data_IF_387233894943
#
_entry.id   IF_387233894943
#
_cell.length_a   1.000
_cell.length_b   1.000
_cell.length_c   1.000
_cell.angle_alpha   90.00
_cell.angle_beta   90.00
_cell.angle_gamma   90.00
#
_symmetry.space_group_name_H-M   'P 1'
#
loop_
_entity.id
_entity.type
_entity.pdbx_description
1 polymer ?
#
# COMPACT_ATOMS: atom_id res chain seq x y z
N UNK A 1 -7.40 -13.26 6.90
CA UNK A 1 -8.13 -12.33 6.78
C UNK A 1 -7.40 -11.56 5.25
N UNK A 2 -8.28 -10.74 4.58
CA UNK A 2 -7.24 -10.47 3.35
C UNK A 2 -8.18 -9.10 2.81
N UNK A 3 -6.90 -8.34 3.29
CA UNK A 3 -7.09 -6.85 2.63
C UNK A 3 -6.69 -6.11 1.26
N UNK A 4 -6.36 -7.21 0.56
CA UNK A 4 -5.62 -6.92 -1.07
C UNK A 4 -6.72 -6.27 -1.45
N UNK A 5 -5.95 -5.75 -2.69
CA UNK A 5 -7.06 -5.05 -3.85
C UNK A 5 -6.20 -5.38 -5.11
N UNK A 6 -7.43 -5.68 -6.12
CA UNK A 6 -7.16 -5.70 -7.35
C UNK A 6 -6.47 -4.08 -7.47
N UNK A 7 -5.80 -3.49 -8.33
CA UNK A 7 -5.27 -2.23 -8.74
C UNK A 7 -5.01 -1.30 -7.67
N UNK A 8 -4.81 -1.89 -6.34
CA UNK A 8 -4.10 -1.66 -5.45
C UNK A 8 -2.82 -0.76 -5.18
N UNK A 9 -2.39 0.55 -5.10
CA UNK A 9 -0.93 0.68 -4.87
C UNK A 9 -0.49 1.75 -3.79
N UNK A 10 0.88 1.76 -3.61
CA UNK A 10 1.56 2.36 -2.48
C UNK A 10 1.15 4.19 -2.62
N UNK A 11 0.53 4.18 -3.62
CA UNK A 11 0.06 5.71 -3.78
C UNK A 11 -1.51 5.62 -4.02
N UNK A 12 -2.14 6.68 -3.44
CA UNK A 12 -3.74 6.76 -3.48
C UNK A 12 -3.99 6.77 -4.79
N UNK A 13 -3.77 7.73 -5.72
CA UNK A 13 -3.79 8.07 -6.94
C UNK A 13 -3.62 6.15 -8.04
N UNK A 14 -2.73 5.21 -7.61
CA UNK A 14 -2.65 4.31 -8.28
C UNK A 14 -4.30 3.70 -8.90
N UNK A 15 -4.42 3.56 -10.05
CA UNK A 15 -4.85 2.58 -11.06
C UNK A 15 -6.66 3.03 -10.60
N UNK A 16 -6.33 4.84 -10.37
CA UNK A 16 -7.94 5.36 -10.37
C UNK A 16 -8.76 4.97 -11.53
N UNK A 17 -8.03 5.21 -12.65
CA UNK A 17 -8.87 5.04 -13.83
C UNK A 17 -9.57 3.95 -13.97
N UNK A 18 -9.19 2.44 -13.33
CA UNK A 18 -9.80 1.19 -13.11
C UNK A 18 -11.00 1.13 -11.73
N UNK A 19 -11.27 2.15 -11.42
CA UNK A 19 -12.67 2.61 -10.24
C UNK A 19 -12.36 2.14 -9.25
N UNK A 20 -12.97 1.02 -8.78
CA UNK A 20 -12.84 0.88 -7.14
C UNK A 20 -11.67 0.43 -6.73
N UNK A 21 -10.96 1.16 -5.83
CA UNK A 21 -9.89 0.26 -5.51
C UNK A 21 -9.05 0.62 -4.25
N UNK A 22 -8.15 -0.16 -3.30
CA UNK A 22 -8.28 0.57 -1.98
C UNK A 22 -6.75 0.39 -1.67
N UNK A 23 -5.90 1.43 -1.68
CA UNK A 23 -4.11 1.83 -1.80
C UNK A 23 -4.19 1.09 -0.15
N UNK A 24 -2.56 0.83 -0.14
CA UNK A 24 -1.85 0.07 0.57
C UNK A 24 -2.21 1.09 2.22
N UNK A 25 -2.63 2.28 2.27
CA UNK A 25 -2.37 2.95 3.44
C UNK A 25 -4.25 2.59 3.92
N UNK A 26 -4.94 2.46 2.85
CA UNK A 26 -6.29 2.12 3.43
C UNK A 26 -6.34 0.81 4.16
N UNK A 27 -5.74 -0.35 2.91
CA UNK A 27 -5.53 -2.00 3.54
C UNK A 27 -5.28 -1.43 5.08
N UNK A 28 -4.35 -1.39 5.32
CA UNK A 28 -3.63 -0.89 6.89
C UNK A 28 -4.90 -0.72 7.72
N UNK A 29 -5.46 0.62 7.44
CA UNK A 29 -6.43 1.13 7.96
C UNK A 29 -7.60 0.27 8.12
N UNK A 30 -7.85 -0.10 7.19
CA UNK A 30 -9.02 -1.17 7.23
C UNK A 30 -8.63 -1.87 8.86
N UNK A 31 -7.59 -2.57 8.26
CA UNK A 31 -6.97 -4.21 9.57
C UNK A 31 -7.01 -3.45 10.44
N UNK A 32 -6.95 -1.81 11.01
CA UNK A 32 -6.45 -1.23 12.25
C UNK A 32 -7.80 -1.28 12.81
N UNK A 33 -8.88 -0.48 12.28
CA UNK A 33 -9.98 -0.92 12.32
C UNK A 33 -10.91 -2.25 12.98
N UNK A 34 -10.98 -3.20 11.97
CA UNK A 34 -10.93 -4.34 12.29
C UNK A 34 -10.66 -4.96 13.63
N UNK A 35 -9.29 -5.14 13.78
CA UNK A 35 -8.62 -5.47 15.10
C UNK A 35 -9.42 -4.66 16.45
N UNK A 36 -9.40 -3.51 16.05
CA UNK A 36 -9.82 -2.62 17.05
C UNK A 36 -11.15 -3.13 17.49
N UNK A 37 -11.88 -3.03 16.26
CA UNK A 37 -13.12 -3.25 16.68
C UNK A 37 -13.72 -4.76 17.69
N UNK A 38 -12.73 -5.62 17.20
CA UNK A 38 -12.69 -7.32 17.60
C UNK A 38 -11.97 -7.29 19.13
N UNK A 39 -11.45 -6.11 19.63
CA UNK A 39 -10.54 -6.16 20.76
C UNK A 39 -9.64 -7.38 20.38
N UNK A 40 -8.95 -7.28 19.12
CA UNK A 40 -7.57 -8.58 19.42
C UNK A 40 -6.92 -7.81 20.29
N UNK A 41 -6.11 -8.81 21.68
CA UNK A 41 -5.26 -8.74 21.72
C UNK A 41 -4.04 -8.48 21.32
N UNK A 42 -2.36 -7.67 22.44
CA UNK A 42 -1.30 -7.28 21.23
C UNK A 42 -1.03 -8.59 21.14
N UNK A 43 -0.68 -9.27 21.69
CA UNK A 43 -0.20 -10.83 21.73
C UNK A 43 -0.66 -11.60 21.14
N UNK A 44 -1.50 -12.19 20.55
CA UNK A 44 -2.21 -12.37 19.33
C UNK A 44 -1.54 -11.75 18.17
N UNK A 45 -1.77 -10.80 18.12
CA UNK A 45 -1.36 -9.50 16.37
C UNK A 45 0.15 -10.00 16.48
N UNK A 46 1.04 -10.64 17.63
CA UNK A 46 2.54 -10.71 17.43
C UNK A 46 3.07 -11.78 16.93
N UNK A 47 1.66 -12.73 16.56
CA UNK A 47 1.59 -14.42 16.44
C UNK A 47 1.34 -14.27 15.19
N UNK A 48 0.66 -13.83 14.24
CA UNK A 48 0.44 -13.70 13.12
C UNK A 48 1.37 -12.98 11.97
N UNK A 49 1.19 -14.52 10.97
CA UNK A 49 2.09 -13.65 9.51
C UNK A 49 0.97 -13.14 9.35
N UNK A 50 2.22 -11.72 8.45
CA UNK A 50 1.65 -10.69 7.83
C UNK A 50 2.46 -10.73 6.11
N UNK A 51 1.43 -10.74 5.19
CA UNK A 51 2.14 -10.89 3.98
C UNK A 51 1.91 -9.55 3.41
N UNK A 52 2.70 -9.09 2.24
CA UNK A 52 2.37 -7.35 1.88
C UNK A 52 3.04 -8.08 0.16
N UNK A 53 2.20 -8.04 -0.82
CA UNK A 53 2.76 -7.87 -1.85
C UNK A 53 2.06 -6.08 -2.70
N UNK A 54 2.81 -5.59 -3.30
CA UNK A 54 2.07 -4.40 -3.72
C UNK A 54 3.41 -3.30 -4.31
N UNK A 55 2.88 -2.62 -5.04
CA UNK A 55 3.68 -1.55 -5.51
C UNK A 55 4.02 -2.27 -7.40
N UNK A 56 3.81 -3.39 -8.40
CA UNK A 56 3.11 -3.57 -9.68
C UNK A 56 2.17 -2.21 -10.13
N UNK A 57 1.65 -2.07 -9.56
CA UNK A 57 -0.06 -1.53 -9.94
C UNK A 57 0.91 0.11 -10.16
N UNK A 58 1.54 0.52 -9.30
CA UNK A 58 2.45 1.84 -9.07
C UNK A 58 3.05 1.94 -10.40
N UNK A 59 3.54 0.68 -11.08
CA UNK A 59 4.81 1.28 -11.87
C UNK A 59 3.51 0.27 -13.49
N UNK A 60 2.59 -0.50 -13.48
CA UNK A 60 2.01 -0.71 -14.56
C UNK A 60 1.32 0.34 -14.72
N UNK A 61 0.39 0.95 -14.27
CA UNK A 61 -0.79 1.51 -13.95
C UNK A 61 -0.41 3.65 -14.14
N UNK A 62 0.85 3.50 -13.69
CA UNK A 62 1.30 5.14 -13.62
C UNK A 62 2.39 5.72 -13.92
N UNK A 63 3.39 4.56 -13.79
CA UNK A 63 4.81 4.87 -14.82
C UNK A 63 4.93 4.73 -16.09
N UNK A 64 4.74 3.29 -16.96
CA UNK A 64 4.35 2.97 -18.05
C UNK A 64 2.89 3.35 -18.65
N UNK A 65 2.34 4.04 -18.24
CA UNK A 65 1.14 4.80 -18.42
C UNK A 65 1.06 6.01 -18.51
N UNK A 66 2.00 6.76 -19.46
CA UNK A 66 2.52 8.12 -19.70
C UNK A 66 1.49 8.82 -20.16
N UNK A 67 0.15 8.51 -21.08
CA UNK A 67 -1.03 8.71 -21.41
C UNK A 67 -1.39 9.20 -20.65
N UNK A 68 -1.72 9.30 -18.67
CA UNK A 68 -2.61 9.35 -18.24
C UNK A 68 -1.59 10.29 -17.42
N UNK A 69 -0.32 9.89 -16.72
CA UNK A 69 0.18 10.03 -15.50
C UNK A 69 1.50 10.45 -16.17
N UNK A 70 1.88 11.43 -15.65
CA UNK A 70 3.10 12.24 -15.98
C UNK A 70 4.53 11.60 -15.52
N UNK A 71 4.21 10.53 -14.43
CA UNK A 71 5.67 10.06 -13.97
C UNK A 71 6.79 9.78 -14.46
N UNK A 72 6.92 9.28 -15.48
CA UNK A 72 7.88 8.63 -16.84
C UNK A 72 8.37 10.21 -17.20
N UNK A 73 7.77 10.61 -17.04
CA UNK A 73 8.18 12.32 -18.08
C UNK A 73 8.83 12.68 -16.37
N UNK A 74 8.70 12.66 -15.43
CA UNK A 74 9.06 13.32 -14.32
C UNK A 74 10.26 12.23 -13.39
N UNK A 75 10.40 11.06 -13.75
CA UNK A 75 11.58 10.17 -12.85
C UNK A 75 12.35 8.84 -14.13
N UNK A 76 12.99 8.46 -13.97
CA UNK A 76 13.66 7.23 -14.99
C UNK A 76 12.92 6.14 -14.08
N UNK A 77 13.28 5.10 -14.55
CA UNK A 77 12.38 3.89 -13.65
C UNK A 77 13.41 4.15 -12.31
N UNK A 78 14.33 4.53 -12.17
CA UNK A 78 15.25 3.84 -10.76
C UNK A 78 14.94 4.75 -9.66
N UNK A 79 14.53 5.94 -10.24
CA UNK A 79 14.17 7.33 -9.53
C UNK A 79 12.71 7.11 -8.87
N UNK A 80 11.82 6.35 -9.51
CA UNK A 80 10.30 5.95 -9.74
C UNK A 80 10.80 4.82 -8.39
N UNK A 81 11.57 3.89 -8.49
CA UNK A 81 11.74 2.56 -7.46
C UNK A 81 11.89 3.34 -6.01
N UNK A 82 12.98 4.01 -6.01
CA UNK A 82 13.44 4.65 -5.12
C UNK A 82 12.10 5.30 -4.36
N UNK A 83 11.68 6.84 -5.14
CA UNK A 83 10.59 6.82 -4.30
C UNK A 83 9.49 5.82 -3.81
N UNK A 84 9.14 5.11 -4.70
CA UNK A 84 7.86 4.10 -3.98
C UNK A 84 8.84 2.93 -2.71
N UNK A 85 9.65 2.63 -2.71
CA UNK A 85 10.45 1.81 -1.93
C UNK A 85 10.30 3.33 -0.57
N UNK A 86 10.68 4.01 -0.46
CA UNK A 86 10.46 5.28 0.51
C UNK A 86 9.17 5.42 1.18
N UNK A 87 7.97 5.29 0.13
CA UNK A 87 6.75 5.06 0.65
C UNK A 87 6.12 4.25 1.39
N UNK A 88 6.65 2.79 0.67
CA UNK A 88 6.52 1.51 1.27
C UNK A 88 6.92 1.76 2.68
N UNK A 89 7.78 2.12 2.97
CA UNK A 89 8.74 1.61 3.83
C UNK A 89 8.11 3.02 5.06
N UNK A 90 7.52 3.70 4.29
CA UNK A 90 7.28 4.57 5.43
C UNK A 90 5.21 3.94 5.81
N UNK A 91 4.28 3.24 4.98
CA UNK A 91 3.32 2.58 5.33
C UNK A 91 3.72 1.47 6.43
N UNK A 92 4.69 0.82 6.17
CA UNK A 92 5.24 -0.30 7.07
C UNK A 92 5.67 0.38 8.53
N UNK A 93 6.16 1.53 8.75
CA UNK A 93 6.61 2.01 9.91
C UNK A 93 4.98 2.66 10.59
N UNK A 94 4.41 3.13 9.74
CA UNK A 94 2.98 2.97 10.29
C UNK A 94 1.88 1.87 11.22
N UNK A 95 2.54 1.00 9.83
CA UNK A 95 1.69 -0.28 10.56
C UNK A 95 2.60 -0.88 11.70
N UNK A 96 4.18 -1.01 11.79
CA UNK A 96 4.14 -2.09 12.70
C UNK A 96 4.44 -1.23 14.19
N UNK A 97 4.55 -0.09 14.28
CA UNK A 97 4.41 1.04 15.09
C UNK A 97 2.78 0.72 15.73
N UNK A 98 1.89 0.09 15.07
CA UNK A 98 0.20 0.48 15.65
C UNK A 98 0.02 -0.92 16.32
N UNK A 99 1.42 -1.87 15.74
CA UNK A 99 1.30 -3.12 16.51
C UNK A 99 2.02 -3.01 18.34
N UNK A 100 2.86 -2.28 18.39
CA UNK A 100 3.00 -1.90 19.84
C UNK A 100 3.04 -0.71 20.00
N UNK A 101 1.37 -0.62 20.17
CA UNK A 101 0.30 -0.11 21.12
C UNK A 101 -0.84 -0.41 21.43
#
# INVERSE_FOLDING_TARGET
>A
MNYASGGGGLRKETSEHLGGRISLRKQIQNHKKAIKKAKVPVQRLQQCLYTINIGSNDYINNYFMSETYNTSSLFNPSQCAYSLNRLYRTHLKVYCGTLNT
#
